data_IF_929488611905
#
_entry.id   IF_929488611905
#
_cell.length_a   1.000
_cell.length_b   1.000
_cell.length_c   1.000
_cell.angle_alpha   90.00
_cell.angle_beta   90.00
_cell.angle_gamma   90.00
#
_symmetry.space_group_name_H-M   'P 1'
#
loop_
_entity.id
_entity.type
_entity.pdbx_description
1 polymer ?
#
# COMPACT_ATOMS: atom_id res chain seq x y z
N UNK A 1 -52.40 14.72 3.59
CA UNK A 1 -51.77 16.00 3.94
C UNK A 1 -51.27 15.70 4.92
N UNK A 2 -50.22 14.93 5.46
CA UNK A 2 -49.23 15.32 6.48
C UNK A 2 -48.04 14.50 6.69
N UNK A 3 -46.91 14.86 7.04
CA UNK A 3 -45.60 14.83 6.65
C UNK A 3 -44.70 14.01 7.26
N UNK A 4 -44.60 12.84 6.99
CA UNK A 4 -43.58 12.16 7.79
C UNK A 4 -42.32 13.32 7.58
N UNK A 5 -42.00 13.58 8.99
CA UNK A 5 -40.12 14.16 8.94
C UNK A 5 -39.37 13.26 8.86
N UNK A 6 -38.11 13.27 7.92
CA UNK A 6 -37.25 12.33 7.99
C UNK A 6 -36.38 13.30 8.60
N UNK A 7 -35.86 13.31 9.94
CA UNK A 7 -34.47 13.60 10.39
C UNK A 7 -33.13 13.07 9.95
N UNK A 8 -32.91 13.96 9.74
CA UNK A 8 -30.96 13.90 8.78
C UNK A 8 -30.17 13.94 9.88
N UNK A 9 -29.78 13.00 11.20
CA UNK A 9 -28.62 13.34 11.76
C UNK A 9 -26.94 12.51 11.48
N UNK A 10 -26.59 13.17 11.63
CA UNK A 10 -24.99 13.01 12.00
C UNK A 10 -24.15 11.24 11.70
N UNK A 11 -23.61 11.42 9.89
CA UNK A 11 -22.84 10.55 9.54
C UNK A 11 -21.90 9.87 10.87
N UNK A 12 -21.55 8.83 11.82
CA UNK A 12 -20.69 8.47 12.64
C UNK A 12 -19.28 8.14 11.49
N UNK A 13 -18.81 8.32 10.90
CA UNK A 13 -17.80 8.61 9.79
C UNK A 13 -16.73 8.62 10.70
N UNK A 14 -15.86 8.54 11.74
CA UNK A 14 -14.40 8.55 11.94
C UNK A 14 -13.80 7.93 13.13
N UNK A 15 -14.53 6.82 13.27
CA UNK A 15 -14.01 5.79 14.15
C UNK A 15 -14.01 4.78 13.65
N UNK A 16 -14.82 4.49 12.73
CA UNK A 16 -14.51 2.91 11.90
C UNK A 16 -13.45 2.56 10.82
N UNK A 17 -12.59 3.76 10.75
CA UNK A 17 -11.51 3.86 8.92
C UNK A 17 -10.26 3.75 9.47
N UNK A 18 -9.93 3.38 11.06
CA UNK A 18 -8.66 3.28 11.24
C UNK A 18 -7.87 1.95 11.69
N UNK A 19 -8.89 1.55 12.62
CA UNK A 19 -8.57 -0.03 13.17
C UNK A 19 -8.79 -0.71 11.62
N UNK A 20 -9.49 -0.50 10.63
CA UNK A 20 -8.87 -1.48 9.45
C UNK A 20 -8.38 -1.20 8.82
N UNK A 21 -7.25 -0.29 9.09
CA UNK A 21 -6.26 0.35 8.38
C UNK A 21 -4.86 -0.46 9.35
N UNK A 22 -4.66 0.10 10.13
CA UNK A 22 -3.44 -1.23 11.12
C UNK A 22 -3.60 -2.13 10.94
N UNK A 23 -4.68 -3.34 10.91
CA UNK A 23 -4.82 -4.57 10.68
C UNK A 23 -4.36 -4.82 9.04
N UNK A 24 -4.33 -3.46 8.21
CA UNK A 24 -4.01 -4.85 6.97
C UNK A 24 -2.36 -3.89 6.89
N UNK A 25 -1.77 -2.83 7.51
CA UNK A 25 -0.34 -2.72 7.16
C UNK A 25 0.28 -3.95 7.66
N UNK A 26 -0.47 -4.43 9.23
CA UNK A 26 0.53 -5.24 9.99
C UNK A 26 0.38 -6.37 9.01
N UNK A 27 -0.66 -7.13 8.12
CA UNK A 27 -0.75 -8.17 7.24
C UNK A 27 0.16 -7.89 6.07
N UNK A 28 0.36 -6.68 5.65
CA UNK A 28 1.34 -6.46 4.48
C UNK A 28 2.42 -6.72 4.88
N UNK A 29 3.04 -6.31 6.31
CA UNK A 29 4.28 -6.33 6.76
C UNK A 29 5.02 -7.90 7.17
N UNK A 30 3.57 -8.84 7.54
CA UNK A 30 3.51 -9.93 7.66
C UNK A 30 3.99 -10.91 6.53
N UNK A 31 3.05 -10.23 5.41
CA UNK A 31 3.03 -11.02 4.20
C UNK A 31 4.63 -10.68 3.42
N UNK A 32 5.37 -9.84 3.26
CA UNK A 32 6.39 -9.09 2.86
C UNK A 32 7.92 -9.75 3.72
N UNK A 33 7.74 -10.21 5.93
CA UNK A 33 8.37 -11.03 6.12
C UNK A 33 8.61 -12.35 5.63
N UNK A 34 7.02 -12.74 5.39
CA UNK A 34 7.11 -14.56 5.16
C UNK A 34 7.75 -14.52 3.68
N UNK A 35 7.42 -13.77 2.61
CA UNK A 35 7.66 -13.89 1.57
C UNK A 35 9.63 -13.83 1.25
N UNK A 36 9.91 -13.48 2.00
CA UNK A 36 11.44 -13.15 2.13
C UNK A 36 12.09 -14.35 2.79
N UNK A 37 11.11 -15.21 3.52
CA UNK A 37 12.13 -16.40 3.66
C UNK A 37 11.85 -17.50 2.58
N UNK A 38 11.07 -17.21 1.62
CA UNK A 38 11.10 -17.87 0.41
C UNK A 38 12.14 -18.13 -0.67
N UNK A 39 11.95 -19.33 -1.40
CA UNK A 39 13.53 -19.56 -2.14
C UNK A 39 13.35 -18.20 -3.43
N UNK A 40 12.34 -17.94 -3.76
CA UNK A 40 11.43 -17.42 -4.77
C UNK A 40 12.47 -15.30 -4.44
N UNK A 41 12.74 -15.20 -3.12
CA UNK A 41 13.48 -14.32 -2.92
C UNK A 41 14.77 -14.08 -3.34
N UNK A 42 15.62 -15.12 -3.35
CA UNK A 42 17.13 -14.81 -3.71
C UNK A 42 17.20 -14.84 -5.21
N UNK A 43 15.81 -14.79 -5.89
CA UNK A 43 15.74 -15.11 -7.48
C UNK A 43 15.22 -13.45 -8.01
N UNK A 44 14.82 -12.52 -6.96
CA UNK A 44 14.43 -11.11 -7.12
C UNK A 44 15.59 -10.71 -7.58
N UNK A 45 15.30 -9.50 -8.11
CA UNK A 45 16.36 -8.26 -9.00
C UNK A 45 16.90 -7.64 -7.62
N UNK A 46 17.76 -6.63 -7.90
CA UNK A 46 17.75 -6.01 -6.11
C UNK A 46 16.76 -5.13 -6.08
N UNK A 47 16.27 -3.79 -6.96
CA UNK A 47 15.18 -3.46 -6.51
C UNK A 47 14.02 -3.93 -6.67
N UNK A 48 13.39 -4.68 -6.61
CA UNK A 48 12.45 -6.25 -6.62
C UNK A 48 12.89 -5.98 -4.93
N UNK A 49 13.83 -6.56 -4.27
CA UNK A 49 14.38 -6.88 -2.95
C UNK A 49 14.11 -5.73 -1.97
N UNK A 50 14.63 -4.33 -2.49
CA UNK A 50 14.70 -3.63 -1.83
C UNK A 50 13.15 -2.90 -1.24
N UNK A 51 12.25 -3.53 -2.30
CA UNK A 51 10.56 -2.43 -1.92
C UNK A 51 10.18 -3.95 -1.16
N UNK A 52 10.51 -5.02 -1.19
CA UNK A 52 9.97 -6.04 -0.27
C UNK A 52 10.67 -5.77 1.06
N UNK A 53 11.82 -5.32 1.15
CA UNK A 53 12.11 -4.91 2.58
C UNK A 53 11.80 -3.87 2.70
N UNK A 54 11.55 -2.68 2.52
CA UNK A 54 10.84 -1.99 2.59
C UNK A 54 9.05 -2.07 2.77
N UNK A 55 8.54 -2.73 2.37
CA UNK A 55 7.84 -3.26 2.95
C UNK A 55 7.13 -4.13 4.02
N UNK A 56 8.07 -4.95 4.39
CA UNK A 56 8.37 -5.80 5.67
C UNK A 56 8.50 -4.43 6.78
N UNK A 57 9.27 -3.49 6.72
CA UNK A 57 10.18 -3.04 7.90
C UNK A 57 8.95 -1.58 7.92
N UNK A 58 8.86 -1.23 6.81
CA UNK A 58 7.79 0.13 6.50
C UNK A 58 6.51 0.04 5.97
N UNK A 59 5.88 -0.96 5.99
CA UNK A 59 4.23 -1.42 5.41
C UNK A 59 4.15 -0.94 3.78
N UNK A 60 2.75 -1.42 3.47
CA UNK A 60 2.78 -1.29 1.68
C UNK A 60 2.50 0.38 1.39
N UNK A 61 2.28 1.31 2.21
CA UNK A 61 2.17 2.32 1.38
C UNK A 61 3.46 2.94 0.89
N UNK A 62 4.49 2.68 2.11
CA UNK A 62 5.98 2.85 1.00
C UNK A 62 6.11 2.19 0.22
N UNK A 63 6.29 1.28 0.02
CA UNK A 63 6.59 0.04 -0.99
C UNK A 63 6.23 0.26 -1.75
N UNK A 64 5.18 0.85 -1.99
CA UNK A 64 4.26 1.23 -3.30
C UNK A 64 4.68 2.19 -3.65
N UNK A 65 4.69 3.93 -3.15
CA UNK A 65 5.91 4.80 -3.42
C UNK A 65 7.32 4.49 -3.84
N UNK A 66 7.30 3.63 -3.54
CA UNK A 66 9.12 3.33 -3.74
C UNK A 66 8.71 2.64 -5.21
N UNK A 67 8.01 1.59 -5.37
CA UNK A 67 8.00 1.09 -6.90
C UNK A 67 7.56 2.16 -8.10
N UNK A 68 6.93 3.38 -7.71
CA UNK A 68 6.48 4.83 -8.35
C UNK A 68 7.60 5.52 -8.37
N UNK A 69 8.67 5.21 -7.93
CA UNK A 69 10.03 6.48 -7.79
C UNK A 69 11.09 5.52 -8.81
N UNK A 70 11.45 6.55 -9.89
CA UNK A 70 12.81 6.07 -10.37
C UNK A 70 13.88 6.22 -9.80
N UNK A 71 14.53 4.57 -9.73
CA UNK A 71 15.90 4.76 -9.39
C UNK A 71 17.14 5.20 -9.74
N UNK A 72 16.99 5.62 -11.21
CA UNK A 72 18.18 6.50 -11.60
C UNK A 72 17.91 8.11 -11.13
N UNK A 73 16.50 8.30 -11.56
CA UNK A 73 16.85 10.26 -11.05
C UNK A 73 15.25 10.24 -10.18
N UNK A 74 15.56 9.33 -9.25
CA UNK A 74 14.87 9.60 -8.22
C UNK A 74 13.06 10.30 -8.09
N UNK A 75 13.01 10.72 -9.26
CA UNK A 75 11.23 11.15 -9.71
C UNK A 75 10.54 10.39 -9.06
N UNK A 76 9.45 10.64 -8.94
CA UNK A 76 7.94 9.98 -8.99
C UNK A 76 7.56 9.86 -10.26
N UNK A 77 7.40 8.70 -10.42
CA UNK A 77 6.49 8.50 -12.04
C UNK A 77 5.01 8.42 -12.00
N UNK A 78 4.31 8.89 -12.72
CA UNK A 78 3.00 8.39 -12.96
C UNK A 78 2.74 7.44 -13.23
N UNK A 79 1.81 6.46 -13.39
CA UNK A 79 1.01 5.03 -13.74
C UNK A 79 1.73 5.01 -15.10
N UNK A 80 1.27 5.83 -15.96
CA UNK A 80 1.58 6.23 -17.73
C UNK A 80 3.19 5.60 -17.80
N UNK A 81 3.94 6.06 -16.69
CA UNK A 81 5.45 6.52 -17.22
C UNK A 81 5.51 5.00 -16.16
N UNK A 82 5.44 4.79 -15.11
CA UNK A 82 6.06 3.37 -14.51
C UNK A 82 5.29 2.05 -15.36
N UNK A 83 4.35 1.97 -15.79
CA UNK A 83 3.89 1.42 -17.10
C UNK A 83 4.66 1.06 -18.28
N UNK A 84 4.86 2.17 -18.51
CA UNK A 84 5.72 2.36 -19.91
C UNK A 84 7.12 1.77 -19.48
N UNK A 85 7.74 1.61 -18.34
CA UNK A 85 8.94 1.16 -18.18
C UNK A 85 9.06 0.10 -17.51
N UNK A 86 8.30 -0.51 -17.43
CA UNK A 86 8.04 -1.90 -16.05
C UNK A 86 6.86 -2.57 -16.60
N UNK A 87 6.20 -2.00 -17.50
CA UNK A 87 4.62 -2.79 -17.47
C UNK A 87 4.35 -3.88 -18.83
#
# INVERSE_FOLDING_TARGET
>A
MSSIKKEHEGSPSKKTCIENQDNKEQREKMFASNFKKNILYSYMDSENKKILDVMADEGGKKSVKQMFTDSETGRELSYSEMRSRYG
#
